data_IF_619867621430
#
_entry.id   IF_619867621430
#
_cell.length_a   1.000
_cell.length_b   1.000
_cell.length_c   1.000
_cell.angle_alpha   90.00
_cell.angle_beta   90.00
_cell.angle_gamma   90.00
#
_symmetry.space_group_name_H-M   'P 1'
#
loop_
_entity.id
_entity.type
_entity.pdbx_description
1 polymer ?
#
# COMPACT_ATOMS: atom_id res chain seq x y z
N UNK A 1 8.64 50.01 19.78
CA UNK A 1 7.48 49.01 19.60
C UNK A 1 8.17 48.38 18.41
N UNK A 2 7.75 47.17 18.06
CA UNK A 2 8.51 46.20 18.75
C UNK A 2 8.62 45.19 17.87
N UNK A 3 10.16 44.98 19.05
CA UNK A 3 11.15 43.69 18.02
C UNK A 3 10.22 42.20 18.33
N UNK A 4 9.57 42.51 19.19
CA UNK A 4 8.67 41.37 20.20
C UNK A 4 7.60 40.41 18.98
N UNK A 5 7.08 41.64 17.95
CA UNK A 5 5.94 41.00 16.97
C UNK A 5 6.62 40.68 15.79
N UNK A 6 7.93 41.14 15.37
CA UNK A 6 8.58 40.30 14.48
C UNK A 6 9.26 39.23 14.86
N UNK A 7 9.37 38.55 15.33
CA UNK A 7 9.41 37.26 16.63
C UNK A 7 8.68 36.48 16.45
N UNK A 8 7.30 36.29 17.10
CA UNK A 8 5.88 35.96 17.42
C UNK A 8 5.77 35.32 16.26
N UNK A 9 5.68 36.50 14.62
CA UNK A 9 5.63 35.78 13.76
C UNK A 9 6.41 34.77 12.56
N UNK A 10 7.32 34.56 13.20
CA UNK A 10 7.96 33.54 12.18
C UNK A 10 8.07 32.55 13.04
N UNK A 11 8.08 32.23 14.51
CA UNK A 11 7.53 31.23 15.62
C UNK A 11 5.97 30.56 15.23
N UNK A 12 5.13 31.28 14.78
CA UNK A 12 4.00 30.91 13.88
C UNK A 12 3.81 30.38 12.35
N UNK A 13 4.23 30.53 12.13
CA UNK A 13 4.77 30.42 10.77
C UNK A 13 5.28 28.61 10.76
N UNK A 14 7.08 28.41 11.24
CA UNK A 14 7.36 27.14 11.44
C UNK A 14 6.17 26.21 11.88
N UNK A 15 5.43 26.40 12.50
CA UNK A 15 4.33 25.38 13.36
C UNK A 15 3.21 24.86 12.53
N UNK A 16 2.88 26.31 11.41
CA UNK A 16 2.16 25.14 10.62
C UNK A 16 2.24 24.53 9.39
N UNK A 17 4.05 24.70 8.88
CA UNK A 17 4.44 23.71 7.76
C UNK A 17 4.76 22.28 8.63
N UNK A 18 4.76 22.17 9.72
CA UNK A 18 4.96 21.05 10.19
C UNK A 18 3.88 20.11 10.58
N UNK A 19 2.30 20.80 10.34
CA UNK A 19 1.17 20.25 10.33
C UNK A 19 0.95 19.66 8.98
N UNK A 20 1.60 20.15 8.33
CA UNK A 20 0.74 19.73 6.88
C UNK A 20 1.07 18.40 6.42
N UNK A 21 2.14 18.07 6.71
CA UNK A 21 2.84 16.70 6.75
C UNK A 21 1.82 15.35 7.73
N UNK A 22 1.29 16.25 8.62
CA UNK A 22 0.65 15.15 9.16
C UNK A 22 -0.73 14.57 8.26
N UNK A 23 -1.58 15.35 7.59
CA UNK A 23 -2.73 15.23 6.86
C UNK A 23 -2.58 14.57 5.59
N UNK A 24 -2.03 14.29 4.97
CA UNK A 24 -1.32 13.46 3.91
C UNK A 24 -1.10 11.87 4.17
N UNK A 25 -0.78 11.49 4.92
CA UNK A 25 -0.08 10.36 5.47
C UNK A 25 1.48 10.43 5.04
N UNK A 26 1.93 9.32 5.13
CA UNK A 26 3.79 9.06 4.75
C UNK A 26 3.74 8.78 3.00
N UNK A 27 3.85 10.17 2.12
CA UNK A 27 3.84 9.83 1.46
C UNK A 27 5.07 9.15 0.96
N UNK A 28 5.20 7.97 0.56
CA UNK A 28 6.14 6.60 0.13
C UNK A 28 6.18 6.44 -1.52
N UNK A 29 7.29 5.95 -2.04
CA UNK A 29 7.61 5.58 -3.12
C UNK A 29 7.43 4.06 -3.30
N UNK A 30 6.26 3.28 -3.23
CA UNK A 30 6.59 2.05 -3.29
C UNK A 30 5.81 1.88 -4.19
N UNK A 31 6.69 -0.12 -4.72
CA UNK A 31 6.13 -0.73 -6.07
C UNK A 31 5.38 -2.35 -5.26
N UNK A 32 3.93 -2.83 -5.55
CA UNK A 32 4.10 -3.72 -5.40
C UNK A 32 4.10 -4.94 -6.84
N UNK A 33 4.76 -5.82 -7.18
CA UNK A 33 4.61 -6.66 -8.09
C UNK A 33 3.70 -8.03 -7.34
N UNK A 34 2.79 -8.37 -8.10
CA UNK A 34 2.53 -9.41 -8.18
C UNK A 34 1.83 -10.42 -9.23
N UNK A 35 1.85 -11.69 -8.31
CA UNK A 35 1.87 -13.03 -8.69
C UNK A 35 1.58 -14.33 -8.94
N UNK A 36 0.65 -15.00 -9.82
CA UNK A 36 -0.27 -15.61 -10.15
C UNK A 36 0.41 -17.39 -9.73
N UNK A 37 1.58 -17.48 -9.56
CA UNK A 37 2.02 -18.35 -8.83
C UNK A 37 2.78 -18.35 -7.32
N UNK A 38 3.53 -19.12 -7.06
CA UNK A 38 4.01 -19.34 -5.68
C UNK A 38 5.76 -19.17 -6.81
N UNK A 39 6.52 -18.98 -5.50
CA UNK A 39 7.80 -18.43 -5.42
C UNK A 39 8.04 -17.29 -6.84
N UNK A 40 7.17 -16.72 -6.65
CA UNK A 40 7.36 -15.40 -7.75
C UNK A 40 7.60 -15.77 -9.34
N UNK A 41 6.49 -16.53 -9.32
CA UNK A 41 6.45 -17.25 -10.57
C UNK A 41 5.24 -16.51 -11.04
N UNK A 42 4.98 -16.45 -12.92
CA UNK A 42 4.16 -15.76 -13.24
C UNK A 42 3.49 -14.06 -12.74
N UNK A 43 4.02 -13.60 -12.99
CA UNK A 43 3.57 -12.00 -12.71
C UNK A 43 3.01 -11.11 -13.71
N UNK A 44 1.88 -10.79 -13.23
CA UNK A 44 1.31 -10.13 -14.22
C UNK A 44 0.71 -8.78 -13.67
N UNK A 45 0.79 -8.14 -12.14
CA UNK A 45 0.74 -7.08 -12.13
C UNK A 45 1.91 -6.18 -11.09
N UNK A 46 2.43 -5.06 -12.15
CA UNK A 46 2.87 -3.82 -11.00
C UNK A 46 1.74 -2.75 -10.43
N UNK A 47 1.90 -2.71 -9.26
CA UNK A 47 1.48 -1.37 -8.59
C UNK A 47 2.19 -0.89 -8.33
N UNK A 48 1.98 0.59 -8.09
CA UNK A 48 2.73 1.86 -8.10
C UNK A 48 1.98 2.53 -6.56
N UNK A 49 1.92 3.00 -5.79
CA UNK A 49 1.53 3.57 -4.86
C UNK A 49 2.54 4.02 -3.44
N UNK A 50 1.67 5.74 -2.96
CA UNK A 50 2.36 6.43 -2.40
C UNK A 50 1.68 6.49 -0.58
N UNK A 51 0.78 6.15 -0.25
CA UNK A 51 0.01 6.28 0.54
C UNK A 51 -0.18 4.53 1.50
N UNK A 52 0.78 4.78 3.17
CA UNK A 52 0.37 3.75 3.61
C UNK A 52 -0.93 3.69 4.50
N UNK A 53 -1.36 2.91 5.12
CA UNK A 53 -2.98 3.09 5.82
C UNK A 53 -4.30 3.36 5.16
N UNK A 54 -3.89 2.92 3.50
CA UNK A 54 -5.25 3.04 2.61
C UNK A 54 -5.21 1.70 2.52
N UNK A 55 -6.37 1.36 1.88
CA UNK A 55 -6.44 0.21 1.68
C UNK A 55 -7.08 -0.20 0.04
N UNK A 56 -6.11 -0.98 -0.68
CA UNK A 56 -6.18 -0.84 -1.96
C UNK A 56 -6.74 -1.95 -2.73
N UNK A 57 -8.05 -2.01 -3.26
CA UNK A 57 -8.60 -2.66 -3.30
C UNK A 57 -8.58 -3.49 -5.02
N UNK A 58 -7.92 -4.51 -5.25
CA UNK A 58 -7.42 -5.85 -5.76
C UNK A 58 -8.94 -6.49 -6.75
N UNK A 59 -10.39 -6.15 -6.12
CA UNK A 59 -11.47 -7.18 -6.28
C UNK A 59 -11.80 -6.55 -7.50
N UNK A 60 -10.99 -6.55 -8.73
CA UNK A 60 -11.48 -5.97 -10.04
C UNK A 60 -10.48 -6.76 -11.18
N UNK A 61 -11.32 -6.66 -12.41
CA UNK A 61 -10.79 -7.11 -14.08
C UNK A 61 -9.97 -8.21 -13.48
N UNK A 62 -8.98 -8.75 -13.91
CA UNK A 62 -8.30 -9.89 -13.83
C UNK A 62 -6.98 -9.29 -12.46
N UNK A 63 -7.39 -8.89 -11.23
CA UNK A 63 -6.36 -8.76 -10.24
C UNK A 63 -6.97 -9.88 -9.02
N UNK A 64 -8.71 -9.94 -9.26
CA UNK A 64 -9.18 -10.55 -7.99
C UNK A 64 -8.51 -11.55 -8.03
N UNK A 65 -8.60 -12.59 -6.86
CA UNK A 65 -8.45 -13.68 -6.28
C UNK A 65 -6.94 -14.68 -7.35
N UNK A 66 -6.27 -13.76 -7.71
CA UNK A 66 -5.49 -14.47 -8.37
C UNK A 66 -4.12 -14.13 -7.71
N UNK A 67 -3.66 -13.56 -6.38
CA UNK A 67 -2.23 -13.50 -6.02
C UNK A 67 -1.97 -14.73 -5.05
N UNK A 68 -0.73 -15.27 -5.43
CA UNK A 68 -0.28 -16.20 -4.78
C UNK A 68 1.36 -16.28 -4.48
N UNK A 69 1.99 -15.32 -4.77
CA UNK A 69 2.99 -14.50 -4.38
C UNK A 69 2.99 -13.00 -4.61
N UNK A 70 4.47 -12.35 -3.63
CA UNK A 70 4.01 -10.69 -4.09
C UNK A 70 5.41 -10.17 -3.85
N UNK A 71 6.36 -9.57 -4.40
CA UNK A 71 7.04 -8.66 -4.10
C UNK A 71 7.04 -6.93 -4.08
N UNK A 72 8.06 -6.69 -3.14
CA UNK A 72 7.71 -5.38 -3.01
C UNK A 72 9.25 -4.44 -2.67
N UNK A 73 9.21 -3.00 -3.13
CA UNK A 73 10.12 -2.03 -2.95
C UNK A 73 9.70 -0.80 -1.94
N UNK A 74 10.52 0.09 -2.14
CA UNK A 74 10.18 1.27 -1.59
C UNK A 74 9.29 1.25 0.10
N UNK A 75 8.80 -0.34 0.14
CA UNK A 75 8.27 -0.09 1.40
C UNK A 75 8.77 1.01 2.73
N UNK A 76 8.08 1.51 4.08
CA UNK A 76 9.03 2.25 5.29
C UNK A 76 9.40 0.73 5.65
N UNK A 77 10.58 0.38 6.44
CA UNK A 77 11.27 -0.39 7.15
C UNK A 77 10.56 -0.24 9.03
N UNK A 78 10.24 0.98 9.10
CA UNK A 78 10.23 1.00 10.79
C UNK A 78 8.64 2.21 10.79
N UNK A 79 8.00 2.19 11.37
CA UNK A 79 6.40 3.08 11.66
C UNK A 79 6.67 3.87 12.84
N UNK A 80 5.90 4.59 13.25
CA UNK A 80 5.99 5.73 14.12
C UNK A 80 6.64 5.30 15.79
N UNK A 81 7.14 5.87 16.38
CA UNK A 81 8.05 5.19 17.46
C UNK A 81 8.37 3.73 17.26
N UNK A 82 9.44 3.69 16.62
CA UNK A 82 9.59 2.24 16.04
C UNK A 82 8.63 1.04 15.78
N UNK A 83 7.66 1.56 15.51
CA UNK A 83 6.28 -0.31 15.74
C UNK A 83 7.15 -0.58 14.21
N UNK A 84 6.44 -1.97 14.33
CA UNK A 84 6.55 -2.97 12.95
C UNK A 84 5.57 -2.33 12.20
N UNK A 85 6.11 -2.47 11.08
CA UNK A 85 5.48 -2.26 9.81
C UNK A 85 4.74 -3.52 9.42
N UNK A 86 3.68 -3.73 8.82
CA UNK A 86 2.91 -4.66 8.08
C UNK A 86 2.60 -4.54 6.68
N UNK A 87 2.99 -5.44 5.71
CA UNK A 87 2.22 -5.63 5.22
C UNK A 87 0.92 -6.56 4.92
N UNK A 88 -0.18 -6.25 4.27
CA UNK A 88 -1.12 -7.20 4.51
C UNK A 88 -2.05 -7.79 3.41
N UNK A 89 -2.24 -8.71 3.29
CA UNK A 89 -2.89 -9.06 1.95
C UNK A 89 -4.62 -9.49 2.80
N UNK A 90 -5.71 -9.46 2.31
CA UNK A 90 -6.88 -9.47 2.46
C UNK A 90 -7.58 -10.40 1.89
N UNK A 91 -8.45 -11.18 2.58
CA UNK A 91 -9.48 -12.33 1.13
C UNK A 91 -10.59 -11.88 0.71
N UNK A 92 -10.43 -10.66 1.35
CA UNK A 92 -12.45 -9.95 1.27
C UNK A 92 -12.26 -8.73 0.70
N UNK A 93 -12.63 -7.74 0.14
CA UNK A 93 -12.23 -6.35 -0.13
C UNK A 93 -12.70 -5.66 0.78
N UNK A 94 -12.57 -4.08 0.53
CA UNK A 94 -12.15 -3.06 1.71
C UNK A 94 -11.48 -3.80 3.23
N UNK A 95 -10.31 -4.40 2.62
CA UNK A 95 -9.48 -4.74 3.83
C UNK A 95 -10.09 -5.30 4.71
N UNK A 96 -10.85 -6.38 4.17
CA UNK A 96 -11.86 -7.21 5.97
C UNK A 96 -11.29 -8.72 5.75
N UNK A 97 -12.30 -9.59 6.20
CA UNK A 97 -12.20 -10.91 6.35
C UNK A 97 -10.84 -11.53 6.73
N UNK A 98 -10.35 -12.75 6.24
CA UNK A 98 -9.08 -13.35 6.34
C UNK A 98 -7.90 -12.69 5.70
N UNK A 99 -7.15 -12.58 6.67
CA UNK A 99 -5.55 -11.78 5.79
C UNK A 99 -4.62 -12.67 6.64
N UNK A 100 -3.21 -12.74 5.62
CA UNK A 100 -1.81 -12.90 5.76
C UNK A 100 -1.55 -11.67 6.17
N UNK A 101 0.16 -11.23 7.10
CA UNK A 101 0.67 -10.10 7.08
C UNK A 101 1.98 -10.86 7.34
N UNK A 102 2.70 -10.01 6.88
CA UNK A 102 4.09 -10.19 6.66
C UNK A 102 4.71 -8.88 7.68
N UNK A 103 5.97 -8.81 8.26
CA UNK A 103 5.95 -8.22 9.07
C UNK A 103 7.36 -7.14 8.71
N UNK A 104 7.68 -6.24 8.21
CA UNK A 104 8.82 -5.61 7.58
C UNK A 104 10.21 -5.31 7.83
N UNK A 105 11.26 -5.23 7.80
CA UNK A 105 11.72 -5.91 6.58
C UNK A 105 11.52 -6.83 6.14
N UNK A 106 11.53 -7.81 5.27
CA UNK A 106 11.25 -9.08 4.92
C UNK A 106 11.60 -9.19 3.64
N UNK A 107 12.89 -9.19 3.29
CA UNK A 107 13.11 -10.11 2.16
C UNK A 107 12.81 -9.52 0.67
N UNK A 108 11.75 -8.34 0.93
CA UNK A 108 11.09 -7.31 0.00
C UNK A 108 10.00 -8.19 -0.72
N UNK A 109 9.64 -9.70 -0.41
CA UNK A 109 8.21 -10.31 -1.36
C UNK A 109 8.11 -11.17 0.20
N UNK A 110 6.49 -11.92 0.00
CA UNK A 110 6.20 -13.10 0.17
C UNK A 110 6.14 -14.08 -0.65
N UNK A 111 6.40 -15.14 -0.70
CA UNK A 111 6.82 -15.79 -1.60
C UNK A 111 6.17 -17.47 -2.21
N UNK A 112 4.99 -17.39 -0.74
CA UNK A 112 3.92 -18.30 -0.83
C UNK A 112 2.98 -17.85 0.38
N UNK A 113 1.54 -18.18 0.45
CA UNK A 113 0.83 -17.69 1.64
C UNK A 113 0.44 -18.91 1.83
N UNK A 114 0.70 -18.97 3.24
CA UNK A 114 0.27 -20.17 3.86
C UNK A 114 -1.43 -20.20 4.46
N UNK A 115 -2.11 -19.23 4.56
CA UNK A 115 -3.64 -19.45 5.39
C UNK A 115 -4.69 -19.48 4.10
N UNK A 116 -4.70 -21.53 4.53
CA UNK A 116 -5.72 -21.46 3.57
C UNK A 116 -7.37 -20.96 3.09
N UNK A 117 -7.51 -19.76 4.33
CA UNK A 117 -8.50 -18.75 3.82
C UNK A 117 -8.19 -17.46 3.14
N UNK A 118 -6.87 -17.81 2.78
CA UNK A 118 -5.87 -16.29 1.45
C UNK A 118 -6.01 -16.50 0.15
N UNK A 119 -5.17 -17.97 0.64
CA UNK A 119 -4.71 -18.41 -0.85
C UNK A 119 -6.21 -18.36 -1.83
N UNK A 120 -5.89 -18.17 -3.06
CA UNK A 120 -6.40 -17.95 -4.29
C UNK A 120 -7.80 -17.05 -3.49
N UNK A 121 -8.29 -15.98 -2.82
CA UNK A 121 -8.72 -15.35 -2.37
C UNK A 121 -8.69 -13.92 -2.25
N UNK A 122 -6.99 -13.14 -2.59
CA UNK A 122 -6.65 -12.14 -2.30
C UNK A 122 -7.19 -10.97 -3.07
N UNK A 123 -8.38 -10.35 -2.36
CA UNK A 123 -9.25 -9.21 -3.46
C UNK A 123 -8.79 -7.94 -2.70
N UNK A 124 -7.58 -7.46 -1.89
CA UNK A 124 -7.12 -6.29 -1.02
C UNK A 124 -5.77 -6.53 -0.70
N UNK A 125 -5.14 -5.36 0.01
CA UNK A 125 -4.02 -5.36 0.54
C UNK A 125 -3.74 -3.79 0.87
N UNK A 126 -3.21 -3.64 2.60
CA UNK A 126 -2.84 -2.69 2.82
C UNK A 126 -1.37 -2.78 3.67
N UNK A 127 -0.29 -1.86 3.66
CA UNK A 127 1.06 -0.91 4.41
C UNK A 127 0.50 -0.51 5.38
N UNK A 128 0.66 -1.60 6.42
CA UNK A 128 0.34 -0.72 7.84
C UNK A 128 1.32 -0.40 8.67
N UNK A 129 1.96 1.30 8.77
CA UNK A 129 2.24 1.49 9.77
C UNK A 129 1.87 1.62 10.93
N UNK A 130 0.99 1.67 11.68
CA UNK A 130 0.52 1.83 12.86
C UNK A 130 -1.16 1.52 13.13
N UNK A 131 -2.01 1.82 12.25
CA UNK A 131 -3.04 1.39 12.64
C UNK A 131 -3.52 -0.04 12.08
N UNK A 132 -4.82 -0.70 12.12
CA UNK A 132 -5.34 -1.68 12.23
C UNK A 132 -6.46 -1.93 11.17
N UNK A 133 -6.86 -0.67 10.60
CA UNK A 133 -7.79 0.02 9.47
C UNK A 133 -7.26 0.46 8.57
N UNK A 134 -7.90 1.05 7.36
CA UNK A 134 -7.43 1.99 6.14
C UNK A 134 -8.39 3.97 6.63
N UNK A 135 -6.76 3.90 7.36
CA UNK A 135 -7.29 5.65 7.97
C UNK A 135 -7.21 6.24 6.86
N UNK A 136 -6.69 5.86 5.90
CA UNK A 136 -6.19 7.01 4.14
C UNK A 136 -7.21 6.41 3.31
N UNK A 137 -8.51 5.81 3.58
CA UNK A 137 -9.41 5.54 2.40
C UNK A 137 -8.95 4.42 2.16
N UNK A 138 -10.03 4.60 0.65
CA UNK A 138 -10.19 3.26 -0.47
C UNK A 138 -9.72 3.29 -1.74
N UNK A 139 -8.95 2.72 -2.14
CA UNK A 139 -8.29 3.28 -3.85
C UNK A 139 -8.82 1.45 -4.60
N UNK A 140 -9.22 1.72 -5.77
CA UNK A 140 -9.37 0.73 -6.37
C UNK A 140 -8.40 0.83 -7.65
N UNK A 141 -7.61 -0.06 -7.76
CA UNK A 141 -6.21 -0.49 -8.39
C UNK A 141 -6.58 -0.60 -9.90
N UNK A 142 -7.44 -0.84 -10.73
CA UNK A 142 -7.74 -1.48 -11.47
C UNK A 142 -7.06 -0.56 -12.90
N UNK A 143 -7.27 0.79 -12.40
CA UNK A 143 -7.41 1.70 -13.29
C UNK A 143 -5.63 2.48 -13.94
N UNK A 144 -4.74 1.64 -13.18
CA UNK A 144 -3.82 2.57 -12.51
C UNK A 144 -2.79 1.40 -12.21
N UNK A 145 -2.44 -0.12 -12.60
CA UNK A 145 -1.68 -0.89 -12.33
C UNK A 145 -0.87 -1.14 -13.91
N UNK A 146 0.23 -1.67 -14.00
CA UNK A 146 0.45 -2.14 -15.62
C UNK A 146 0.30 -3.66 -15.24
N UNK A 147 -0.32 -4.04 -16.22
CA UNK A 147 -0.24 -5.51 -16.87
C UNK A 147 0.71 -5.54 -17.64
N UNK A 148 1.27 -7.05 -16.83
CA UNK A 148 2.76 -7.50 -17.45
C UNK A 148 2.04 -8.53 -18.26
N UNK A 149 0.93 -8.94 -18.65
CA UNK A 149 0.21 -10.34 -19.63
C UNK A 149 -0.73 -9.58 -20.66
N UNK A 150 -0.65 -7.82 -20.64
CA UNK A 150 -1.56 -7.64 -21.30
C UNK A 150 -0.75 -7.31 -22.31
N UNK A 151 -0.94 -8.03 -23.55
CA UNK A 151 -1.17 -7.85 -24.92
C UNK A 151 -0.99 -6.39 -25.12
N UNK A 152 -0.51 -5.92 -25.77
CA UNK A 152 -0.20 -3.76 -26.26
C UNK A 152 -1.82 -3.61 -26.46
N UNK A 153 -2.93 -4.11 -25.94
CA UNK A 153 -4.34 -3.76 -26.03
C UNK A 153 -4.58 -2.41 -25.70
N UNK A 154 -4.33 -1.16 -25.83
CA UNK A 154 -3.96 -0.23 -25.60
C UNK A 154 -5.85 0.24 -25.39
N UNK A 155 -6.53 -0.15 -23.99
CA UNK A 155 -7.95 0.12 -23.36
C UNK A 155 -7.86 2.06 -23.98
N UNK A 156 -8.96 2.09 -25.01
CA UNK A 156 -9.39 2.85 -24.77
C UNK A 156 -10.54 3.07 -24.03
N UNK A 157 -10.28 4.00 -22.99
CA UNK A 157 -11.80 4.58 -21.85
C UNK A 157 -12.52 4.92 -22.89
N UNK A 158 -13.94 4.38 -22.31
CA UNK A 158 -15.45 4.61 -23.37
C UNK A 158 -15.90 5.28 -22.23
#
# INVERSE_FOLDING_TARGET
MNSAIAVAIFMVGCLLQSVIGFLNGTQLSAQLKLYDGVYYDNPFALITFEVANRCYQLDCGNLDSRVASARWSGLPTQGWLRKNVLISFYADADCKGAQESVVLPHNGGIREFYLKKVIGKISAFMVRLDGLHATYGYENVCNSYFDKNATLRLRTSN
#
